data_IF_700840008635
#
_entry.id   IF_700840008635
#
_cell.length_a   1.000
_cell.length_b   1.000
_cell.length_c   1.000
_cell.angle_alpha   90.00
_cell.angle_beta   90.00
_cell.angle_gamma   90.00
#
_symmetry.space_group_name_H-M   'P 1'
#
loop_
_entity.id
_entity.type
_entity.pdbx_description
1 polymer ?
#
# COMPACT_ATOMS: atom_id res chain seq x y z
N UNK A 1 -3.55 -54.32 4.35
CA UNK A 1 -2.27 -53.30 4.58
C UNK A 1 -2.72 -51.97 4.77
N UNK A 2 -3.88 -51.89 5.73
CA UNK A 2 -4.57 -50.43 5.95
C UNK A 2 -4.23 -49.27 6.68
N UNK A 3 -2.55 -48.60 6.34
CA UNK A 3 -2.05 -48.48 7.33
C UNK A 3 -2.48 -46.66 6.26
N UNK A 4 -2.10 -46.53 5.22
CA UNK A 4 -1.97 -45.47 4.34
C UNK A 4 -3.07 -44.86 4.09
N UNK A 5 -4.35 -45.38 3.99
CA UNK A 5 -5.52 -44.27 3.74
C UNK A 5 -5.74 -43.19 4.67
N UNK A 6 -5.59 -43.66 6.20
CA UNK A 6 -5.62 -42.37 7.14
C UNK A 6 -4.40 -41.26 6.95
N UNK A 7 -3.28 -41.54 6.33
CA UNK A 7 -2.03 -40.18 6.46
C UNK A 7 -2.61 -39.54 5.13
N UNK A 8 -3.15 -40.17 4.25
CA UNK A 8 -3.77 -39.20 2.92
C UNK A 8 -5.19 -38.26 3.09
N UNK A 9 -5.65 -38.91 4.08
CA UNK A 9 -7.27 -38.13 4.78
C UNK A 9 -6.72 -37.12 5.61
N UNK A 10 -5.96 -37.17 6.35
CA UNK A 10 -5.40 -36.23 7.81
C UNK A 10 -4.38 -35.34 6.95
N UNK A 11 -3.67 -35.80 5.29
CA UNK A 11 -3.06 -34.86 5.07
C UNK A 11 -4.36 -33.91 3.93
N UNK A 12 -5.87 -34.29 3.52
CA UNK A 12 -6.47 -33.62 3.32
C UNK A 12 -7.17 -32.83 4.11
N UNK A 13 -7.24 -33.11 5.40
CA UNK A 13 -8.29 -32.39 6.33
C UNK A 13 -7.15 -31.04 7.12
N UNK A 14 -5.41 -31.20 6.75
CA UNK A 14 -5.03 -29.77 6.74
C UNK A 14 -5.06 -28.84 5.77
N UNK A 15 -6.07 -29.27 4.70
CA UNK A 15 -6.08 -28.00 3.92
C UNK A 15 -7.75 -27.17 4.02
N UNK A 16 -7.71 -27.23 5.21
CA UNK A 16 -8.96 -26.34 5.91
C UNK A 16 -7.91 -24.95 5.60
N UNK A 17 -7.74 -24.16 4.20
CA UNK A 17 -7.92 -22.85 4.50
C UNK A 17 -8.69 -22.35 4.74
N UNK A 18 -8.78 -21.39 6.05
CA UNK A 18 -10.12 -20.76 6.07
C UNK A 18 -9.96 -19.85 5.03
N UNK A 19 -11.35 -19.47 4.81
CA UNK A 19 -11.37 -18.46 3.38
C UNK A 19 -10.89 -17.26 3.62
N UNK A 20 -9.53 -17.16 2.72
CA UNK A 20 -8.92 -16.36 3.32
C UNK A 20 -8.94 -14.67 4.50
N UNK A 21 -8.59 -15.63 5.70
CA UNK A 21 -8.32 -14.72 6.93
C UNK A 21 -7.88 -13.32 6.40
N UNK A 22 -8.61 -12.17 7.47
CA UNK A 22 -8.81 -10.53 7.24
C UNK A 22 -7.42 -10.02 7.03
N UNK A 23 -5.98 -10.67 8.04
CA UNK A 23 -4.52 -10.58 7.99
C UNK A 23 -4.29 -11.16 6.13
N UNK A 24 -4.57 -11.96 5.88
CA UNK A 24 -3.96 -12.01 4.48
C UNK A 24 -4.81 -11.23 3.63
N UNK A 25 -5.57 -10.87 3.58
CA UNK A 25 -6.42 -10.20 2.54
C UNK A 25 -5.70 -8.05 2.80
N UNK A 26 -5.37 -7.92 4.11
CA UNK A 26 -4.93 -6.82 4.37
C UNK A 26 -3.86 -6.69 3.98
N UNK A 27 -2.83 -7.64 4.45
CA UNK A 27 -1.48 -7.68 3.53
C UNK A 27 -1.45 -8.03 2.24
N UNK A 28 -2.07 -8.33 1.37
CA UNK A 28 -1.96 -8.53 0.07
C UNK A 28 -2.46 -7.09 -0.39
N UNK A 29 -3.24 -6.14 0.38
CA UNK A 29 -3.64 -4.71 0.01
C UNK A 29 -2.76 -3.96 -0.23
N UNK A 30 -1.93 -4.28 0.77
CA UNK A 30 -0.66 -3.03 1.22
C UNK A 30 0.92 -3.16 0.01
N UNK A 31 0.70 -2.70 -0.98
CA UNK A 31 2.07 -2.41 -1.48
C UNK A 31 3.42 -2.20 -0.91
N UNK A 32 3.69 -2.80 0.74
CA UNK A 32 4.52 -2.72 1.26
C UNK A 32 6.20 -2.09 0.55
N UNK A 33 6.39 -2.72 -0.48
CA UNK A 33 7.90 -2.46 -0.69
C UNK A 33 7.80 -0.97 -1.42
N UNK A 34 6.45 -0.50 -1.95
CA UNK A 34 6.65 0.75 -2.54
C UNK A 34 5.88 1.68 -1.93
N UNK A 35 5.63 1.85 -1.05
CA UNK A 35 5.49 2.27 0.46
C UNK A 35 7.01 2.85 1.11
N UNK A 36 7.52 1.62 1.32
CA UNK A 36 8.91 1.67 1.54
C UNK A 36 10.04 2.56 1.23
N UNK A 37 9.75 2.71 -0.41
CA UNK A 37 10.47 2.91 -1.34
C UNK A 37 10.13 4.51 -1.21
N UNK A 38 9.01 4.76 -1.41
CA UNK A 38 8.42 6.10 -1.44
C UNK A 38 8.76 6.69 0.30
N UNK A 39 8.97 6.15 0.94
CA UNK A 39 9.34 6.74 2.41
C UNK A 39 10.71 7.49 2.17
N UNK A 40 11.51 6.25 1.91
CA UNK A 40 12.93 6.66 1.68
C UNK A 40 13.36 7.29 0.80
N UNK A 41 12.77 7.49 -0.63
CA UNK A 41 13.54 8.54 -1.37
C UNK A 41 12.58 10.47 -1.02
N UNK A 42 11.18 10.30 -0.24
CA UNK A 42 10.98 11.56 -0.09
C UNK A 42 11.59 12.03 1.57
N UNK A 43 11.71 11.04 2.16
CA UNK A 43 12.72 11.64 3.74
C UNK A 43 14.42 12.26 2.41
N UNK A 44 14.81 11.12 2.02
CA UNK A 44 15.95 11.78 1.28
C UNK A 44 15.83 13.52 0.40
N UNK A 45 14.81 13.54 -0.64
CA UNK A 45 14.45 14.88 -1.18
C UNK A 45 14.58 16.06 -0.41
N UNK A 46 13.83 15.78 1.01
CA UNK A 46 13.23 16.74 2.05
C UNK A 46 14.63 16.90 2.83
N UNK A 47 15.57 15.93 3.31
CA UNK A 47 17.01 16.12 3.46
C UNK A 47 17.85 16.98 2.75
N UNK A 48 17.63 16.32 1.67
CA UNK A 48 18.52 17.21 0.25
C UNK A 48 17.67 19.02 0.29
N UNK A 49 16.76 19.30 0.25
CA UNK A 49 16.19 20.43 0.30
C UNK A 49 16.34 21.25 1.51
N UNK A 50 16.58 21.01 2.86
CA UNK A 50 16.99 21.74 3.71
C UNK A 50 18.24 22.55 3.39
N UNK A 51 18.99 21.38 2.79
CA UNK A 51 20.36 21.97 2.77
C UNK A 51 20.41 22.99 1.45
N UNK A 52 19.77 23.16 0.57
CA UNK A 52 19.61 24.11 -0.79
C UNK A 52 18.19 24.59 -0.96
N UNK A 53 18.03 25.71 -0.55
CA UNK A 53 16.86 27.10 -0.28
C UNK A 53 16.30 26.68 -1.58
N UNK A 54 16.62 26.48 -2.27
CA UNK A 54 16.30 27.15 -3.83
C UNK A 54 15.53 25.71 -5.15
N UNK A 55 15.77 24.62 -4.39
CA UNK A 55 15.35 23.27 -4.82
C UNK A 55 13.49 23.46 -4.20
N UNK A 56 13.12 23.20 -5.35
CA UNK A 56 11.64 22.81 -5.06
C UNK A 56 11.72 21.70 -4.84
N UNK A 57 11.55 21.45 -3.62
CA UNK A 57 10.77 20.04 -3.05
C UNK A 57 9.60 19.34 -3.51
N UNK A 58 8.74 20.27 -3.68
CA UNK A 58 7.13 19.90 -4.34
C UNK A 58 6.98 19.11 -5.52
N UNK A 59 7.98 19.68 -6.60
CA UNK A 59 7.98 19.12 -7.97
C UNK A 59 8.69 17.77 -7.90
N UNK A 60 10.01 17.89 -7.34
CA UNK A 60 10.36 15.85 -7.42
C UNK A 60 9.20 15.35 -6.67
N UNK A 61 8.75 15.61 -5.16
CA UNK A 61 7.80 14.61 -4.68
C UNK A 61 6.68 14.02 -5.37
N UNK A 62 5.86 14.88 -6.86
CA UNK A 62 5.17 14.70 -7.38
C UNK A 62 5.34 13.84 -8.72
N UNK A 63 6.35 14.08 -9.09
CA UNK A 63 7.47 12.93 -10.14
C UNK A 63 7.67 11.72 -9.41
N UNK A 64 8.04 11.77 -8.04
CA UNK A 64 8.33 10.31 -7.08
C UNK A 64 6.92 9.93 -7.01
N UNK A 65 5.83 10.45 -6.94
CA UNK A 65 4.24 9.48 -6.57
C UNK A 65 3.87 9.47 -8.06
N UNK A 66 4.42 9.92 -9.11
CA UNK A 66 3.98 9.54 -10.34
C UNK A 66 4.29 8.15 -11.24
N UNK A 67 6.03 8.34 -10.35
CA UNK A 67 6.79 6.83 -11.18
C UNK A 67 5.97 5.71 -10.13
N UNK A 68 6.17 6.06 -8.53
CA UNK A 68 5.73 5.16 -7.79
C UNK A 68 3.82 4.59 -8.22
N UNK A 69 3.20 5.48 -8.26
CA UNK A 69 1.91 5.34 -8.76
C UNK A 69 2.06 4.35 -9.89
N UNK A 70 2.51 4.23 -11.50
CA UNK A 70 2.29 3.79 -12.37
C UNK A 70 3.41 2.35 -12.16
N UNK A 71 4.55 1.92 -11.15
CA UNK A 71 4.99 1.23 -10.40
C UNK A 71 4.30 0.31 -9.86
N UNK A 72 3.13 0.69 -9.28
CA UNK A 72 1.90 -0.29 -8.44
C UNK A 72 1.56 -1.23 -8.90
N UNK A 73 0.67 -0.31 -10.04
CA UNK A 73 0.01 -1.68 -10.66
C UNK A 73 0.56 -2.89 -11.44
N UNK A 74 1.30 -1.90 -12.00
CA UNK A 74 2.86 -2.70 -12.91
C UNK A 74 3.41 -3.74 -11.78
N UNK A 75 3.58 -3.46 -10.79
CA UNK A 75 4.89 -4.42 -9.53
C UNK A 75 3.69 -5.42 -9.45
N UNK A 76 2.24 -5.40 -9.12
CA UNK A 76 1.36 -6.31 -8.53
C UNK A 76 1.06 -7.24 -9.73
N UNK A 77 1.14 -6.51 -11.14
CA UNK A 77 0.54 -7.94 -12.10
C UNK A 77 1.70 -8.62 -12.21
N UNK A 78 2.89 -8.01 -12.74
CA UNK A 78 4.02 -9.07 -12.98
C UNK A 78 4.95 -10.16 -12.07
N UNK A 79 5.00 -9.32 -10.50
CA UNK A 79 5.37 -9.90 -9.21
C UNK A 79 4.27 -10.97 -8.61
N UNK A 80 3.37 -10.02 -8.12
CA UNK A 80 2.10 -10.72 -7.40
C UNK A 80 1.37 -11.68 -8.40
N UNK A 81 1.10 -11.68 -9.75
CA UNK A 81 0.30 -12.55 -10.66
C UNK A 81 -0.91 -11.94 -10.09
N UNK A 82 -1.29 -10.95 -9.78
CA UNK A 82 -3.20 -10.38 -9.33
C UNK A 82 -3.62 -9.83 -10.59
N UNK A 83 -4.61 -10.96 -10.52
CA UNK A 83 -5.43 -10.72 -12.15
C UNK A 83 -6.70 -9.92 -12.16
N UNK A 84 -6.92 -9.40 -10.05
CA UNK A 84 -8.18 -9.24 -9.51
C UNK A 84 -7.93 -7.09 -10.22
N UNK A 85 -8.70 -6.87 -10.82
CA UNK A 85 -8.67 -5.38 -11.49
C UNK A 85 -9.43 -4.65 -9.56
N UNK A 86 -9.80 -4.92 -9.17
CA UNK A 86 -10.29 -4.95 -7.62
C UNK A 86 -9.19 -4.49 -7.17
N UNK A 87 -8.57 -5.38 -6.58
CA UNK A 87 -7.04 -5.60 -6.05
C UNK A 87 -6.59 -4.50 -6.60
N UNK A 88 -5.70 -4.50 -7.66
CA UNK A 88 -5.04 -3.06 -8.12
C UNK A 88 -5.21 -2.17 -7.68
N UNK A 89 -6.79 -2.08 -7.93
CA UNK A 89 -7.17 0.04 -7.44
C UNK A 89 -7.02 -0.02 -6.14
N UNK A 90 -7.49 -0.90 -5.05
CA UNK A 90 -7.55 -0.70 -3.63
C UNK A 90 -5.96 -0.41 -3.60
N UNK A 91 -4.93 -1.00 -4.02
CA UNK A 91 -3.67 -1.10 -3.50
C UNK A 91 -2.89 -0.21 -4.58
N UNK A 92 -3.38 0.55 -5.13
CA UNK A 92 -3.08 1.50 -5.77
C UNK A 92 -3.68 2.82 -5.25
N UNK A 93 -4.57 3.38 -5.07
CA UNK A 93 -5.14 4.33 -3.60
C UNK A 93 -4.69 4.30 -2.89
N UNK A 94 -4.37 3.13 -1.74
CA UNK A 94 -3.88 2.95 -0.78
C UNK A 94 -2.45 3.27 -0.78
N UNK A 95 -1.55 3.04 -1.75
CA UNK A 95 -0.05 3.65 -1.96
C UNK A 95 -0.79 5.54 -2.38
N UNK A 96 -1.29 5.76 -2.49
CA UNK A 96 -1.64 7.45 -2.86
C UNK A 96 -1.97 7.92 -1.85
N UNK A 97 -2.84 7.63 -0.92
CA UNK A 97 -3.09 7.81 0.58
C UNK A 97 -1.97 8.17 1.42
N UNK A 98 -1.17 6.63 0.84
CA UNK A 98 -0.40 6.70 2.08
C UNK A 98 0.86 7.59 2.10
N UNK A 99 1.17 7.86 0.70
CA UNK A 99 2.08 8.44 -0.02
C UNK A 99 1.94 10.09 0.78
N UNK A 100 0.68 10.42 0.30
CA UNK A 100 0.36 12.24 1.31
C UNK A 100 0.34 12.19 1.92
N UNK A 101 0.06 11.01 2.75
CA UNK A 101 -0.06 11.12 4.12
C UNK A 101 1.26 11.29 5.21
N UNK A 102 2.72 10.74 3.97
CA UNK A 102 4.06 10.57 4.44
C UNK A 102 4.41 12.16 4.03
N UNK A 103 4.72 12.29 3.05
CA UNK A 103 5.12 13.07 2.42
C UNK A 103 4.61 14.15 1.43
N UNK A 104 3.78 14.68 1.51
CA UNK A 104 2.54 15.98 0.67
C UNK A 104 3.72 16.79 -0.03
N UNK A 105 3.52 16.62 -1.25
CA UNK A 105 4.05 17.83 -2.41
C UNK A 105 3.32 18.78 -2.23
N UNK A 106 2.19 18.67 -1.63
CA UNK A 106 1.04 20.10 -1.32
C UNK A 106 1.03 20.34 0.04
N UNK A 107 1.54 21.53 0.68
CA UNK A 107 1.54 21.82 1.65
C UNK A 107 0.51 22.94 2.27
N UNK A 108 -0.85 23.24 1.33
CA UNK A 108 -1.34 24.60 1.89
C UNK A 108 -2.69 23.67 2.63
N UNK A 109 -2.74 24.32 3.41
CA UNK A 109 -3.98 24.35 4.69
C UNK A 109 -5.48 24.10 4.13
N UNK A 110 -6.07 23.05 4.46
CA UNK A 110 -7.59 22.91 3.66
C UNK A 110 -8.34 23.50 5.68
N UNK A 111 -9.25 23.79 5.67
CA UNK A 111 -10.49 24.07 6.23
C UNK A 111 -9.74 24.85 7.81
N UNK A 112 -8.36 25.35 7.82
CA UNK A 112 -7.72 25.59 8.86
C UNK A 112 -6.79 24.47 9.38
N UNK A 113 -7.11 23.27 9.00
CA UNK A 113 -5.92 21.90 9.15
C UNK A 113 -4.98 21.91 7.90
N UNK A 114 -3.60 21.79 8.64
CA UNK A 114 -2.81 21.36 7.90
C UNK A 114 -2.84 19.44 7.02
N UNK A 115 -2.76 20.03 5.41
CA UNK A 115 -2.84 18.83 4.20
C UNK A 115 -2.35 17.32 5.10
N UNK A 116 -1.50 17.74 5.48
CA UNK A 116 -0.79 15.76 6.27
C UNK A 116 -1.34 15.51 7.32
N UNK A 117 -1.77 16.54 8.07
CA UNK A 117 -3.06 16.04 9.15
C UNK A 117 -4.15 15.07 8.81
N UNK A 118 -5.02 15.63 7.67
CA UNK A 118 -6.12 15.42 7.16
C UNK A 118 -6.03 14.01 6.35
N UNK A 119 -4.95 14.01 5.38
CA UNK A 119 -4.38 12.76 4.66
C UNK A 119 -4.05 11.36 5.99
N UNK A 120 -3.21 11.85 7.14
CA UNK A 120 -2.83 10.81 8.07
C UNK A 120 -4.35 10.40 8.88
N UNK A 121 -5.53 11.29 8.74
CA UNK A 121 -6.08 10.73 9.03
C UNK A 121 -7.08 9.74 8.15
N UNK A 122 -7.23 10.12 7.27
CA UNK A 122 -7.71 9.46 5.65
C UNK A 122 -7.12 8.52 6.02
N UNK A 123 -5.61 8.12 5.72
CA UNK A 123 -4.54 6.65 5.93
C UNK A 123 -5.51 5.79 7.15
N UNK A 124 -5.33 6.37 7.99
CA UNK A 124 -5.88 5.55 9.69
C UNK A 124 -7.42 4.98 9.13
N UNK A 125 -8.71 6.10 8.80
CA UNK A 125 -9.46 5.32 8.47
C UNK A 125 -9.24 4.19 6.93
N UNK A 126 -8.84 4.64 6.23
CA UNK A 126 -8.66 4.10 5.02
C UNK A 126 -7.99 2.27 5.15
N UNK A 127 -7.42 2.16 6.14
CA UNK A 127 -6.39 1.04 6.75
C UNK A 127 -7.70 0.28 7.97
N UNK A 128 -8.35 0.75 8.51
CA UNK A 128 -9.31 0.22 9.24
C UNK A 128 -10.23 0.02 8.32
N UNK A 129 -11.43 1.08 7.50
CA UNK A 129 -11.97 0.17 6.65
C UNK A 129 -11.86 -0.35 5.72
N UNK A 130 -10.90 -0.98 4.70
CA UNK A 130 -10.93 -1.57 3.74
C UNK A 130 -10.82 -2.90 3.85
N UNK A 131 -10.67 -3.66 4.61
CA UNK A 131 -10.64 -4.81 5.08
C UNK A 131 -12.08 -5.21 5.06
N UNK A 132 -12.77 -4.52 5.83
CA UNK A 132 -13.89 -4.87 6.23
C UNK A 132 -15.05 -4.95 4.71
N UNK A 133 -14.61 -4.29 3.47
CA UNK A 133 -15.61 -4.23 2.45
C UNK A 133 -14.96 -5.19 1.12
N UNK A 134 -13.39 -5.20 1.88
CA UNK A 134 -12.78 -6.73 0.67
C UNK A 134 -12.89 -7.65 1.18
N UNK A 135 -14.58 -7.91 0.59
CA UNK A 135 -14.60 -9.77 0.53
C UNK A 135 -13.98 -10.13 -0.82
N UNK A 136 -12.45 -10.79 -0.15
CA UNK A 136 -11.52 -11.05 -1.39
C UNK A 136 -12.00 -12.78 -2.06
#
# INVERSE_FOLDING_TARGET
MPREIKSANQQLQIQNVAPNDFKDRLIKLIPAEIIAAYVTISGLIIGFAKNNPNADKSYLLWIVILVLMIFTPVYLMKILGVSKKVQILFSTIGFLIWAFATASPYTKDILGFSFELIASLILILYTLLIPLFYKG
#
